data_IF_696425976162
#
_entry.id   IF_696425976162
#
_cell.length_a   1.000
_cell.length_b   1.000
_cell.length_c   1.000
_cell.angle_alpha   90.00
_cell.angle_beta   90.00
_cell.angle_gamma   90.00
#
_symmetry.space_group_name_H-M   'P 1'
#
loop_
_entity.id
_entity.type
_entity.pdbx_description
1 polymer ?
#
# COMPACT_ATOMS: atom_id res chain seq x y z
N UNK A 1 25.34 29.12 29.65
CA UNK A 1 24.19 29.41 29.85
C UNK A 1 22.86 29.00 29.83
N UNK A 2 21.76 29.14 30.57
CA UNK A 2 20.48 28.71 30.39
C UNK A 2 20.09 28.36 29.13
N UNK A 3 18.62 27.73 28.80
CA UNK A 3 18.43 27.86 27.39
C UNK A 3 17.53 28.86 27.40
N UNK A 4 17.78 29.94 25.94
CA UNK A 4 16.63 30.81 25.62
C UNK A 4 15.17 30.56 26.17
N UNK A 5 14.50 31.29 26.85
CA UNK A 5 12.97 31.43 27.03
C UNK A 5 11.91 32.25 26.70
N UNK A 6 11.30 32.07 25.28
CA UNK A 6 9.90 32.91 25.06
C UNK A 6 8.59 32.89 25.65
N UNK A 7 8.52 33.90 26.72
CA UNK A 7 7.37 33.30 27.78
C UNK A 7 6.39 34.63 27.36
N UNK A 8 5.04 34.43 27.37
CA UNK A 8 4.16 35.70 27.77
C UNK A 8 3.05 35.29 29.18
N UNK A 9 2.42 36.26 29.74
CA UNK A 9 0.91 36.20 30.92
C UNK A 9 0.09 35.54 29.90
N UNK A 10 -0.58 34.75 30.76
CA UNK A 10 -1.94 34.32 30.01
C UNK A 10 -2.76 35.78 29.47
N UNK A 11 -3.01 35.33 27.99
CA UNK A 11 -4.00 35.92 27.21
C UNK A 11 -3.36 36.53 26.39
N UNK A 12 -2.25 36.65 26.34
CA UNK A 12 -1.32 37.54 25.09
C UNK A 12 -0.90 36.32 24.40
N UNK A 13 -0.09 36.98 23.26
CA UNK A 13 0.03 36.13 22.15
C UNK A 13 1.35 36.94 21.12
N UNK A 14 1.84 36.42 21.13
CA UNK A 14 3.31 37.19 20.38
C UNK A 14 2.97 36.64 18.83
N UNK A 15 2.96 37.68 18.02
CA UNK A 15 2.61 37.44 16.59
C UNK A 15 3.65 37.63 15.65
N UNK A 16 4.68 36.64 15.12
CA UNK A 16 5.79 36.81 14.06
C UNK A 16 5.45 36.94 12.96
N UNK A 17 5.75 38.08 12.52
CA UNK A 17 5.53 38.56 11.01
C UNK A 17 5.73 37.47 10.02
N UNK A 18 6.05 37.66 8.84
CA UNK A 18 6.37 36.94 7.58
C UNK A 18 7.96 37.75 7.45
N UNK A 19 8.96 36.61 6.90
CA UNK A 19 10.21 36.95 6.88
C UNK A 19 11.07 36.84 8.16
N UNK A 20 10.29 37.04 8.97
CA UNK A 20 10.98 37.07 10.82
C UNK A 20 11.52 35.71 10.70
N UNK A 21 12.62 35.54 11.63
CA UNK A 21 12.84 34.16 12.00
C UNK A 21 13.15 33.37 13.88
N UNK A 22 12.63 32.91 14.30
CA UNK A 22 12.99 32.48 15.70
C UNK A 22 13.33 30.95 15.68
N UNK A 23 14.94 31.22 16.21
CA UNK A 23 15.37 29.95 16.07
C UNK A 23 16.53 29.77 17.14
N UNK A 24 16.75 28.43 17.37
CA UNK A 24 18.34 28.03 18.06
C UNK A 24 17.96 26.70 19.23
N UNK A 25 18.14 26.88 20.92
CA UNK A 25 17.31 25.70 21.82
C UNK A 25 16.89 26.30 22.79
N UNK A 26 15.76 25.77 23.05
CA UNK A 26 14.92 26.39 24.48
C UNK A 26 13.89 26.21 24.90
N UNK A 27 12.80 26.72 24.89
CA UNK A 27 11.57 26.91 25.52
C UNK A 27 11.15 28.02 24.89
N UNK A 28 9.76 27.75 23.90
CA UNK A 28 8.55 28.64 23.40
C UNK A 28 7.58 28.59 24.61
N UNK A 29 7.09 28.93 25.61
CA UNK A 29 5.97 29.01 26.20
C UNK A 29 4.62 29.51 26.05
N UNK A 30 5.05 30.93 25.46
CA UNK A 30 4.26 32.17 24.79
C UNK A 30 3.28 31.74 24.52
N UNK A 31 2.33 31.61 23.98
CA UNK A 31 1.25 31.60 22.80
C UNK A 31 1.74 32.55 21.19
N UNK A 32 1.62 32.14 20.32
CA UNK A 32 2.34 32.44 19.15
C UNK A 32 1.52 32.35 17.71
N UNK A 33 1.54 33.25 17.01
CA UNK A 33 0.82 33.47 15.72
C UNK A 33 1.82 33.73 14.37
N UNK A 34 2.49 32.25 14.18
CA UNK A 34 3.59 32.09 13.07
C UNK A 34 3.49 32.49 11.43
N UNK A 35 3.44 33.69 11.15
CA UNK A 35 3.62 34.07 9.71
C UNK A 35 5.14 33.88 9.38
N UNK A 36 5.90 33.50 10.22
CA UNK A 36 7.11 33.67 9.33
C UNK A 36 8.09 31.85 9.59
N UNK A 37 9.38 32.05 10.21
CA UNK A 37 9.79 30.56 10.66
C UNK A 37 10.34 30.95 11.99
N UNK A 38 9.78 29.46 12.55
CA UNK A 38 10.43 28.91 13.89
C UNK A 38 11.15 27.20 13.56
N UNK A 39 12.69 27.59 13.86
CA UNK A 39 13.60 26.53 13.68
C UNK A 39 14.33 26.18 14.92
N UNK A 40 14.35 24.42 15.37
CA UNK A 40 15.65 23.89 15.77
C UNK A 40 16.57 23.28 15.12
N UNK A 41 17.88 24.17 14.96
CA UNK A 41 18.77 24.29 13.96
C UNK A 41 20.05 24.29 14.52
N UNK A 42 19.62 23.53 16.09
CA UNK A 42 21.24 22.86 16.82
C UNK A 42 21.68 21.89 17.13
N UNK A 43 22.67 21.13 16.72
CA UNK A 43 23.11 19.77 16.02
C UNK A 43 22.38 18.82 17.76
N UNK A 44 21.84 18.26 17.66
CA UNK A 44 21.56 17.57 19.32
C UNK A 44 21.29 17.86 20.13
N UNK A 45 20.66 19.56 19.65
CA UNK A 45 19.78 19.73 20.98
C UNK A 45 18.00 20.44 20.26
N UNK A 46 17.68 20.67 21.78
CA UNK A 46 15.84 20.82 21.74
C UNK A 46 15.65 21.90 21.38
N UNK A 47 14.71 22.75 20.46
CA UNK A 47 13.91 23.84 20.62
C UNK A 47 12.32 23.11 21.36
N UNK A 48 11.63 23.74 22.16
CA UNK A 48 10.02 23.12 22.59
C UNK A 48 9.64 23.64 23.00
N UNK A 49 7.93 23.71 21.83
CA UNK A 49 6.80 24.12 22.04
C UNK A 49 6.37 23.74 23.06
N UNK A 50 5.81 24.62 24.08
CA UNK A 50 5.60 24.24 25.24
C UNK A 50 3.70 24.78 25.80
N UNK A 51 3.16 24.69 26.76
CA UNK A 51 2.20 25.54 27.50
C UNK A 51 1.22 26.00 26.49
N UNK A 52 1.16 27.14 26.35
CA UNK A 52 -0.11 27.78 25.19
C UNK A 52 0.18 27.03 24.22
N UNK A 53 -1.35 27.08 23.32
CA UNK A 53 -1.62 26.66 22.10
C UNK A 53 -0.65 27.87 20.72
N UNK A 54 0.03 26.85 20.17
CA UNK A 54 0.77 27.58 18.76
C UNK A 54 -0.16 27.74 17.53
N UNK A 55 0.00 28.96 16.78
CA UNK A 55 -1.00 29.05 15.46
C UNK A 55 0.32 29.04 14.19
N UNK A 56 -0.05 28.17 13.11
CA UNK A 56 1.03 27.72 12.51
C UNK A 56 0.74 28.74 11.06
N UNK A 57 1.04 29.52 10.47
CA UNK A 57 0.42 30.36 9.45
C UNK A 57 1.67 30.02 7.70
N UNK A 58 3.10 29.31 8.54
CA UNK A 58 3.90 29.47 7.36
C UNK A 58 4.89 28.08 8.25
N UNK A 59 5.77 28.10 8.73
CA UNK A 59 6.91 27.20 8.97
C UNK A 59 7.29 27.41 10.57
N UNK A 60 7.54 25.87 10.84
CA UNK A 60 8.23 25.27 12.36
C UNK A 60 8.92 24.38 11.61
N UNK A 61 10.19 24.41 11.62
CA UNK A 61 11.26 22.83 11.35
C UNK A 61 12.33 22.62 12.31
N UNK A 62 12.56 21.18 12.31
CA UNK A 62 13.85 21.05 12.53
C UNK A 62 14.95 20.80 11.26
N UNK A 63 16.03 21.20 11.50
CA UNK A 63 17.20 20.95 10.81
C UNK A 63 18.46 20.87 11.24
N UNK A 64 19.58 20.83 10.59
CA UNK A 64 20.68 20.88 11.31
C UNK A 64 21.17 19.34 11.98
N UNK A 65 20.41 18.37 12.51
CA UNK A 65 20.41 17.79 13.03
C UNK A 65 19.66 17.86 14.97
N UNK A 66 18.98 19.04 14.94
CA UNK A 66 18.25 20.09 16.12
C UNK A 66 17.04 18.59 16.01
N UNK A 67 16.35 19.21 16.80
CA UNK A 67 15.25 18.23 17.66
C UNK A 67 14.03 19.44 17.46
N UNK A 68 12.92 19.69 17.35
CA UNK A 68 11.27 20.37 17.75
C UNK A 68 10.37 19.23 18.60
N UNK A 69 10.34 19.71 19.75
CA UNK A 69 9.70 19.13 20.41
C UNK A 69 8.48 19.68 20.95
N UNK A 70 7.11 19.38 20.20
CA UNK A 70 6.14 19.51 20.54
C UNK A 70 5.66 18.93 21.74
N UNK A 71 4.84 20.05 22.56
CA UNK A 71 4.49 19.66 24.03
C UNK A 71 3.20 20.66 24.15
N UNK A 72 2.80 20.80 23.30
CA UNK A 72 1.48 21.87 23.13
C UNK A 72 0.60 21.50 22.20
N UNK A 73 -0.83 21.72 21.92
CA UNK A 73 -1.45 21.92 20.28
C UNK A 73 -0.96 23.18 19.39
N UNK A 74 -0.98 22.45 18.33
CA UNK A 74 -0.50 23.27 17.29
C UNK A 74 -1.50 23.41 16.29
N UNK A 75 -1.88 24.57 16.18
CA UNK A 75 -2.99 24.51 14.76
C UNK A 75 -2.47 25.39 13.39
N UNK A 76 -2.37 24.66 12.83
CA UNK A 76 -1.57 24.88 11.23
C UNK A 76 -2.90 25.39 10.72
N UNK A 77 -2.69 26.35 9.88
CA UNK A 77 -3.34 26.74 8.73
C UNK A 77 -3.33 26.17 7.08
N UNK A 78 -4.08 26.35 5.98
CA UNK A 78 -4.01 25.40 5.11
C UNK A 78 -2.36 25.45 4.38
N UNK A 79 -1.67 26.69 4.61
CA UNK A 79 -0.27 27.16 4.38
C UNK A 79 0.85 26.68 5.13
N UNK A 80 0.26 25.76 6.52
CA UNK A 80 1.25 25.57 7.57
C UNK A 80 1.65 24.38 7.77
N UNK A 81 2.97 24.42 7.56
CA UNK A 81 3.69 23.24 7.59
C UNK A 81 4.80 22.82 9.13
N UNK A 82 4.95 21.84 9.18
CA UNK A 82 5.88 21.39 10.33
C UNK A 82 6.36 20.61 9.14
N UNK A 83 7.82 20.61 9.58
CA UNK A 83 9.04 19.95 8.25
C UNK A 83 10.05 19.76 9.28
N UNK A 84 10.55 18.20 8.95
CA UNK A 84 11.78 17.34 9.39
C UNK A 84 12.82 17.66 8.50
N UNK A 85 13.67 18.49 8.41
CA UNK A 85 14.81 18.27 7.44
C UNK A 85 15.99 16.88 7.76
N UNK A 86 16.89 16.16 6.42
CA UNK A 86 17.49 15.36 6.85
C UNK A 86 18.44 15.20 8.31
N UNK A 87 17.97 14.33 9.05
CA UNK A 87 18.97 13.95 10.02
C UNK A 87 17.95 14.51 10.86
N UNK A 88 17.49 15.58 10.94
CA UNK A 88 16.73 16.10 12.44
C UNK A 88 15.34 15.23 12.54
N UNK A 89 14.94 16.21 13.72
CA UNK A 89 13.35 15.28 14.42
C UNK A 89 12.08 16.12 14.63
N UNK A 90 11.17 16.01 14.34
CA UNK A 90 10.29 16.28 14.78
C UNK A 90 9.68 15.51 16.23
N UNK A 91 9.49 15.74 17.28
CA UNK A 91 9.18 14.89 18.44
C UNK A 91 7.86 14.79 19.10
N UNK A 92 6.82 14.45 19.46
CA UNK A 92 5.32 14.75 19.69
C UNK A 92 5.44 13.98 21.26
N UNK A 93 4.84 14.71 22.27
CA UNK A 93 4.62 14.34 23.58
C UNK A 93 3.10 14.00 24.05
N UNK A 94 2.83 13.56 25.07
CA UNK A 94 1.68 13.42 25.54
C UNK A 94 1.20 15.08 25.97
N UNK A 95 -0.07 15.02 25.10
CA UNK A 95 -0.94 16.54 25.63
C UNK A 95 -0.77 17.12 24.23
N UNK A 96 0.18 17.05 23.39
CA UNK A 96 0.79 17.51 22.10
C UNK A 96 -0.51 17.41 21.37
N UNK A 97 -0.82 18.07 20.22
CA UNK A 97 -1.64 18.04 19.11
C UNK A 97 -1.36 18.79 18.05
N UNK A 98 -1.56 18.01 16.89
CA UNK A 98 -1.47 19.01 15.40
C UNK A 98 -2.94 19.05 14.81
N UNK A 99 -3.42 20.12 14.37
CA UNK A 99 -4.59 20.45 13.52
C UNK A 99 -4.58 20.91 12.33
N UNK A 100 -4.81 20.01 11.31
CA UNK A 100 -4.55 21.34 10.19
C UNK A 100 -3.14 20.90 8.93
N UNK A 101 -3.32 21.31 8.19
CA UNK A 101 -1.65 21.93 6.79
C UNK A 101 -1.05 20.83 6.88
N UNK A 102 0.16 20.97 6.79
CA UNK A 102 1.21 19.95 6.24
C UNK A 102 2.22 19.42 7.48
N UNK A 103 2.86 18.35 7.83
CA UNK A 103 3.60 17.51 7.60
C UNK A 103 4.39 16.59 7.24
N UNK A 104 5.66 17.06 7.16
CA UNK A 104 6.70 17.05 6.09
C UNK A 104 7.74 16.18 6.61
N UNK A 105 8.71 15.72 5.82
CA UNK A 105 10.15 15.11 5.80
C UNK A 105 10.96 15.06 4.47
N UNK A 106 12.35 15.35 4.94
CA UNK A 106 13.23 15.02 3.41
C UNK A 106 14.17 14.23 4.29
N UNK A 107 14.80 13.52 3.31
CA UNK A 107 15.76 12.13 3.42
C UNK A 107 15.19 11.40 4.88
N UNK A 108 16.25 11.31 5.45
CA UNK A 108 15.66 10.42 6.84
C UNK A 108 15.42 11.54 8.01
N UNK A 109 14.68 12.58 7.56
CA UNK A 109 14.08 13.40 8.91
C UNK A 109 12.99 12.46 9.10
N UNK A 110 12.44 12.84 10.48
CA UNK A 110 11.05 12.17 11.02
C UNK A 110 10.11 12.49 12.12
N UNK A 111 9.13 12.36 11.82
CA UNK A 111 8.35 12.53 13.00
C UNK A 111 8.09 11.80 13.82
N UNK A 112 8.25 11.72 15.22
CA UNK A 112 7.77 10.89 16.13
C UNK A 112 7.23 10.68 17.45
N UNK A 113 6.36 10.09 17.80
CA UNK A 113 5.65 9.76 19.05
C UNK A 113 6.76 8.91 20.35
N UNK A 114 7.69 9.97 20.58
CA UNK A 114 8.99 9.18 20.83
C UNK A 114 9.16 9.02 22.27
N UNK A 115 9.62 7.73 23.48
CA UNK A 115 9.64 7.57 24.48
C UNK A 115 8.68 6.76 24.81
N UNK A 116 7.66 5.93 24.10
CA UNK A 116 6.50 4.70 24.95
C UNK A 116 5.90 5.47 25.86
N UNK A 117 4.40 5.45 25.71
CA UNK A 117 3.67 5.74 26.23
C UNK A 117 2.63 7.04 25.93
N UNK A 118 3.20 7.48 25.11
CA UNK A 118 2.95 9.20 24.48
C UNK A 118 2.25 8.90 23.43
N UNK A 119 1.16 10.21 23.87
CA UNK A 119 -0.73 10.34 23.46
C UNK A 119 -1.05 11.55 22.61
N UNK A 120 -1.20 11.49 21.58
CA UNK A 120 -1.10 12.68 20.79
C UNK A 120 -2.19 12.79 20.08
N UNK A 121 -2.61 13.78 19.73
CA UNK A 121 -3.61 13.89 18.96
C UNK A 121 -3.46 14.47 17.17
N UNK A 122 -4.21 13.86 16.44
CA UNK A 122 -3.73 14.19 15.31
C UNK A 122 -5.34 14.69 14.25
N UNK A 123 -5.30 15.85 13.42
CA UNK A 123 -6.93 16.16 13.34
C UNK A 123 -6.77 17.08 11.66
N UNK A 124 -7.28 16.24 10.45
CA UNK A 124 -7.22 16.48 9.15
C UNK A 124 -5.70 17.00 8.89
N UNK A 125 -4.70 16.30 9.14
CA UNK A 125 -3.40 16.44 8.29
C UNK A 125 -3.15 16.41 7.01
N UNK A 126 -2.12 16.74 6.29
CA UNK A 126 -1.71 16.25 5.13
C UNK A 126 -0.38 15.58 5.53
N UNK A 127 0.01 14.04 5.26
CA UNK A 127 1.25 13.91 5.81
C UNK A 127 2.00 13.68 4.74
N UNK A 128 3.24 14.35 3.73
CA UNK A 128 3.91 14.11 3.01
C UNK A 128 5.45 13.15 3.08
N UNK A 129 5.52 13.07 4.50
CA UNK A 129 6.69 12.66 5.12
C UNK A 129 6.65 11.20 5.83
N UNK A 130 7.34 11.24 6.83
CA UNK A 130 7.70 9.98 7.34
C UNK A 130 7.61 10.16 9.48
N UNK A 131 6.39 9.43 9.61
CA UNK A 131 6.19 9.28 10.52
C UNK A 131 6.19 8.04 11.51
N UNK A 132 6.68 7.78 12.58
CA UNK A 132 6.53 6.70 13.75
C UNK A 132 6.24 7.03 14.71
N UNK A 133 4.85 5.99 14.98
CA UNK A 133 4.27 5.76 16.21
C UNK A 133 4.75 4.46 16.96
N UNK A 134 5.87 4.68 17.97
CA UNK A 134 6.58 3.71 18.70
C UNK A 134 5.69 2.75 19.82
N UNK A 135 6.39 1.37 19.84
CA UNK A 135 5.85 0.64 21.03
C UNK A 135 5.05 1.42 21.97
N UNK A 136 3.80 1.38 22.58
CA UNK A 136 3.17 1.76 23.68
C UNK A 136 2.69 2.86 23.67
N UNK A 137 3.12 3.72 22.37
CA UNK A 137 2.79 4.84 22.07
C UNK A 137 1.37 5.28 21.08
N UNK A 138 0.38 6.27 21.06
CA UNK A 138 -1.03 6.33 20.94
C UNK A 138 -1.08 7.60 19.60
N UNK A 139 -1.05 7.38 18.46
CA UNK A 139 -1.45 8.27 17.96
C UNK A 139 -3.35 8.32 17.74
N UNK A 140 -4.09 9.03 18.01
CA UNK A 140 -5.22 9.30 18.00
C UNK A 140 -5.49 10.39 16.99
N UNK A 141 -6.17 9.46 15.75
CA UNK A 141 -7.29 10.32 14.69
C UNK A 141 -8.47 10.81 15.04
N UNK A 142 -8.26 12.26 15.28
CA UNK A 142 -9.70 12.83 16.00
C UNK A 142 -10.08 14.03 14.66
N UNK A 143 -9.30 13.83 13.37
CA UNK A 143 -9.82 14.92 11.96
C UNK A 143 -10.74 13.69 11.52
N UNK A 144 -11.94 14.13 10.50
CA UNK A 144 -12.53 13.08 9.52
C UNK A 144 -11.87 12.89 8.36
N UNK A 145 -11.03 13.30 8.09
CA UNK A 145 -9.82 12.90 7.08
C UNK A 145 -8.38 12.94 7.68
N UNK A 146 -7.00 11.89 7.03
CA UNK A 146 -6.03 12.31 7.47
C UNK A 146 -5.41 11.77 5.70
N UNK A 147 -5.09 12.78 5.04
CA UNK A 147 -4.01 12.86 3.68
C UNK A 147 -2.65 12.40 3.82
N UNK A 148 -2.50 11.13 3.24
CA UNK A 148 -1.12 10.51 3.22
C UNK A 148 -0.64 10.12 2.52
N UNK A 149 0.39 11.02 2.11
CA UNK A 149 1.51 10.80 1.08
C UNK A 149 2.12 10.43 1.37
N UNK A 150 3.12 9.98 2.49
CA UNK A 150 4.68 9.59 3.06
C UNK A 150 4.02 8.40 3.60
N UNK A 151 5.11 7.96 4.06
CA UNK A 151 4.84 6.77 5.56
C UNK A 151 4.66 7.05 6.46
N UNK A 152 3.25 6.75 7.44
CA UNK A 152 2.75 6.48 8.62
C UNK A 152 3.42 5.18 9.19
N UNK A 153 3.95 5.11 10.06
CA UNK A 153 4.61 3.63 10.78
C UNK A 153 3.81 3.64 12.16
N UNK A 154 2.97 2.74 12.38
CA UNK A 154 2.92 2.16 13.66
C UNK A 154 2.81 1.03 14.46
N UNK A 155 3.99 1.03 15.15
CA UNK A 155 4.91 0.10 16.07
C UNK A 155 6.20 -0.11 15.60
N UNK A 156 6.99 -0.30 16.24
CA UNK A 156 8.87 -0.42 15.94
C UNK A 156 8.92 -0.25 17.62
N UNK A 157 10.72 -1.39 17.42
CA UNK A 157 10.77 -0.90 18.91
C UNK A 157 11.91 0.36 19.26
N UNK A 158 11.86 0.91 20.15
CA UNK A 158 12.88 1.37 21.38
C UNK A 158 12.25 1.93 22.43
N UNK A 159 12.08 0.68 23.04
CA UNK A 159 12.00 0.43 24.64
C UNK A 159 10.25 0.62 25.11
N UNK A 160 9.71 0.54 24.58
CA UNK A 160 7.87 0.77 25.22
C UNK A 160 7.14 -0.75 25.05
N UNK A 161 6.45 -0.61 26.52
CA UNK A 161 5.66 -2.31 26.72
C UNK A 161 4.44 -2.09 25.86
N UNK A 162 4.16 -3.05 24.68
CA UNK A 162 2.40 -3.17 23.87
C UNK A 162 2.80 -2.50 22.76
N UNK A 163 1.39 -2.69 22.15
CA UNK A 163 2.06 -2.48 20.73
C UNK A 163 1.70 -0.78 20.69
N UNK A 164 2.11 0.13 19.02
CA UNK A 164 2.18 1.55 18.76
C UNK A 164 1.12 1.27 18.24
N UNK A 165 -0.43 2.37 18.64
CA UNK A 165 -1.13 2.36 18.14
C UNK A 165 -1.72 3.65 17.56
N UNK A 166 -2.66 3.71 16.02
CA UNK A 166 -3.48 4.19 15.51
C UNK A 166 -4.90 4.23 15.85
N UNK A 167 -5.15 5.08 16.67
CA UNK A 167 -6.66 5.11 17.05
C UNK A 167 -7.68 6.06 16.65
N UNK A 168 -8.90 5.68 16.19
CA UNK A 168 -9.73 6.36 16.15
C UNK A 168 -10.88 6.94 16.65
N UNK A 169 -11.04 8.14 16.59
CA UNK A 169 -11.86 8.92 17.69
C UNK A 169 -13.33 9.05 16.67
N UNK A 170 -13.06 9.23 15.46
CA UNK A 170 -14.23 9.56 14.79
C UNK A 170 -14.22 8.58 13.80
N UNK A 171 -15.45 8.99 12.62
CA UNK A 171 -15.31 7.96 11.10
C UNK A 171 -14.01 8.78 10.51
N UNK A 172 -12.82 7.89 9.65
CA UNK A 172 -12.10 8.71 9.33
C UNK A 172 -11.92 8.01 7.94
N UNK A 173 -11.71 8.86 7.09
CA UNK A 173 -11.06 8.93 5.61
C UNK A 173 -9.68 8.94 5.57
N UNK A 174 -8.76 7.49 5.30
CA UNK A 174 -7.76 7.37 4.60
C UNK A 174 -6.95 7.71 3.33
N UNK A 175 -6.92 9.08 2.91
CA UNK A 175 -6.68 9.37 1.39
C UNK A 175 -5.04 9.95 1.37
N UNK A 176 -5.09 10.27 -0.39
CA UNK A 176 -3.55 9.90 -0.62
C UNK A 176 -3.38 8.56 -1.13
N UNK A 177 -1.88 8.84 -1.60
CA UNK A 177 -1.04 7.62 -2.08
C UNK A 177 -0.14 7.07 -1.61
N UNK A 178 -0.12 7.81 -0.36
CA UNK A 178 1.45 6.81 1.07
C UNK A 178 0.73 5.52 1.83
N UNK A 179 1.35 5.13 2.65
CA UNK A 179 1.30 3.76 3.42
C UNK A 179 1.02 4.44 5.16
N UNK A 180 0.15 3.71 5.51
CA UNK A 180 -0.09 3.56 6.70
C UNK A 180 0.40 1.64 7.47
N UNK A 181 1.53 1.87 7.54
CA UNK A 181 2.01 0.45 8.06
C UNK A 181 2.04 0.11 9.27
N UNK A 182 1.92 -1.01 9.67
CA UNK A 182 2.31 -1.99 10.76
C UNK A 182 3.27 -2.73 11.01
N UNK A 183 4.07 -2.75 12.36
CA UNK A 183 5.09 -3.01 12.26
C UNK A 183 5.66 -3.36 13.84
N UNK A 184 4.86 -4.41 14.53
CA UNK A 184 3.33 -5.12 14.40
C UNK A 184 2.71 -3.76 15.01
N UNK A 185 1.65 -3.65 14.66
CA UNK A 185 0.95 -2.42 15.21
C UNK A 185 -0.66 -2.60 15.43
N UNK A 186 -1.37 -1.64 16.03
CA UNK A 186 -3.02 -1.83 15.99
C UNK A 186 -3.20 -0.34 15.38
N UNK A 187 -4.42 -1.07 14.62
CA UNK A 187 -5.76 0.47 14.74
C UNK A 187 -6.72 -0.62 15.27
N UNK A 188 -7.34 0.59 16.21
CA UNK A 188 -8.30 0.52 16.82
C UNK A 188 -8.86 2.03 17.24
N UNK A 189 -10.32 1.92 18.06
CA UNK A 189 -11.04 3.19 17.99
C UNK A 189 -11.74 2.93 19.55
N UNK A 190 -12.03 4.34 20.03
CA UNK A 190 -12.63 4.47 21.46
C UNK A 190 -13.97 3.68 21.16
N UNK A 191 -14.65 4.05 20.49
CA UNK A 191 -16.09 3.06 19.91
C UNK A 191 -15.65 2.54 18.59
N UNK A 192 -17.12 1.90 18.05
CA UNK A 192 -17.24 1.55 16.75
C UNK A 192 -17.01 2.72 15.69
N UNK A 193 -15.95 2.69 15.03
CA UNK A 193 -15.93 3.69 13.94
C UNK A 193 -15.64 3.27 12.43
N UNK A 194 -16.43 3.85 11.39
CA UNK A 194 -16.20 3.28 10.21
C UNK A 194 -14.24 4.34 9.60
N UNK A 195 -13.78 3.04 9.36
CA UNK A 195 -12.63 3.52 8.71
C UNK A 195 -12.24 3.10 7.01
N UNK A 196 -12.39 4.23 6.58
CA UNK A 196 -12.58 4.35 5.01
C UNK A 196 -10.98 3.88 4.21
N UNK A 197 -10.21 3.29 3.96
CA UNK A 197 -9.07 3.26 3.04
C UNK A 197 -9.03 3.35 1.51
N UNK A 198 -9.14 5.07 1.30
CA UNK A 198 -9.31 5.43 -0.24
C UNK A 198 -8.43 4.45 -1.23
N UNK A 199 -8.86 5.00 -2.07
CA UNK A 199 -8.22 4.75 -3.12
C UNK A 199 -6.77 5.02 -3.42
N UNK A 200 -5.82 4.16 -3.42
CA UNK A 200 -4.74 4.53 -4.01
C UNK A 200 -3.43 4.66 -2.34
N UNK A 201 -4.46 4.54 -1.48
CA UNK A 201 -3.69 4.67 -0.30
C UNK A 201 -3.70 2.97 -0.01
N UNK A 202 -2.28 2.90 1.28
CA UNK A 202 -1.60 1.57 1.67
C UNK A 202 -2.16 1.19 3.03
N UNK A 203 -2.89 0.19 3.19
CA UNK A 203 -2.63 -0.22 4.62
C UNK A 203 -1.46 -1.35 5.02
N UNK A 204 -0.30 -1.11 5.24
CA UNK A 204 0.35 -2.70 4.78
C UNK A 204 1.10 -3.05 6.58
N UNK A 205 1.72 -4.38 6.06
CA UNK A 205 2.96 -4.82 7.41
C UNK A 205 1.77 -5.86 7.75
N UNK A 206 2.08 -6.13 9.37
CA UNK A 206 1.35 -7.20 10.21
C UNK A 206 1.04 -6.57 11.42
N UNK A 207 -0.29 -7.31 12.53
CA UNK A 207 -0.17 -6.37 13.28
C UNK A 207 -1.97 -6.76 13.67
N UNK A 208 -2.55 -5.40 14.05
CA UNK A 208 -4.37 -5.95 13.70
C UNK A 208 -5.37 -4.24 13.57
N UNK A 209 -6.32 -4.66 13.16
CA UNK A 209 -7.27 -3.95 12.84
C UNK A 209 -8.41 -4.50 13.53
N UNK A 210 -8.51 -4.10 14.35
CA UNK A 210 -9.44 -4.43 15.30
C UNK A 210 -11.14 -3.90 15.28
N UNK A 211 -11.82 -4.87 15.80
CA UNK A 211 -13.56 -4.96 15.34
C UNK A 211 -14.04 -3.25 15.53
N UNK A 212 -13.50 -2.68 16.58
CA UNK A 212 -13.67 -1.17 16.82
C UNK A 212 -13.30 0.15 15.51
N UNK A 213 -12.41 -0.29 14.51
CA UNK A 213 -12.07 -0.30 13.17
C UNK A 213 -12.65 -0.88 12.32
N UNK A 214 -14.05 -0.41 11.70
CA UNK A 214 -14.62 -1.06 10.50
C UNK A 214 -14.15 -0.74 8.97
N UNK A 215 -13.24 -1.42 8.81
CA UNK A 215 -12.81 -1.16 7.66
C UNK A 215 -13.22 -1.23 6.52
N UNK A 216 -13.56 -0.38 5.75
CA UNK A 216 -14.20 0.27 4.11
C UNK A 216 -13.07 -0.31 3.07
N UNK A 217 -12.72 -1.29 2.32
CA UNK A 217 -11.45 -0.94 1.34
C UNK A 217 -11.65 -0.63 0.21
N UNK A 218 -11.23 0.37 -0.27
CA UNK A 218 -11.34 0.83 -1.61
C UNK A 218 -9.98 0.94 -2.24
N UNK A 219 -8.50 1.11 -1.11
CA UNK A 219 -7.30 1.30 -1.63
C UNK A 219 -6.56 -0.12 -1.77
N UNK A 220 -5.76 -0.62 -1.00
CA UNK A 220 -4.87 -1.88 -0.43
C UNK A 220 -4.88 -2.23 0.63
N UNK A 221 -4.98 -2.69 0.95
CA UNK A 221 -4.74 -4.30 2.31
C UNK A 221 -3.41 -5.13 1.89
N UNK A 222 -2.41 -5.38 2.57
CA UNK A 222 -1.26 -5.61 2.39
C UNK A 222 -0.77 -6.22 3.57
N UNK A 223 -0.44 -7.39 3.83
CA UNK A 223 -0.27 -8.29 4.60
C UNK A 223 1.54 -8.73 4.59
N UNK A 224 2.41 -7.97 5.35
CA UNK A 224 3.87 -7.98 4.83
C UNK A 224 4.80 -8.41 6.43
N UNK A 225 5.53 -9.73 6.10
CA UNK A 225 6.50 -9.65 7.45
C UNK A 225 5.85 -10.34 8.46
N UNK A 226 4.57 -11.01 8.24
CA UNK A 226 3.92 -11.51 9.32
C UNK A 226 2.30 -12.05 9.06
N UNK A 227 1.53 -11.91 10.43
CA UNK A 227 0.03 -11.24 10.23
C UNK A 227 -0.52 -10.33 10.38
N UNK A 228 -1.53 -10.33 9.32
CA UNK A 228 -2.31 -9.23 9.29
C UNK A 228 -3.81 -9.79 9.67
N UNK A 229 -4.33 -9.19 11.15
CA UNK A 229 -5.00 -9.90 11.50
C UNK A 229 -6.71 -8.62 11.20
N UNK A 230 -7.84 -8.95 10.70
CA UNK A 230 -8.96 -8.14 10.70
C UNK A 230 -9.88 -8.75 11.29
N UNK A 231 -10.29 -7.77 11.85
CA UNK A 231 -11.70 -8.50 13.55
C UNK A 231 -13.11 -7.92 12.89
N UNK A 232 -12.96 -6.70 12.29
CA UNK A 232 -14.34 -6.46 11.44
C UNK A 232 -14.52 -7.07 10.24
N UNK A 233 -15.66 -7.94 9.81
CA UNK A 233 -15.93 -8.41 8.14
C UNK A 233 -16.02 -7.07 7.40
N UNK A 234 -14.86 -6.58 6.41
CA UNK A 234 -15.03 -5.61 5.83
C UNK A 234 -16.67 -5.51 4.73
N UNK A 235 -17.33 -4.46 4.31
CA UNK A 235 -18.39 -5.07 3.62
C UNK A 235 -18.49 -5.26 1.61
N UNK A 236 -17.03 -5.71 2.04
CA UNK A 236 -16.61 -6.14 0.46
C UNK A 236 -17.06 -7.81 0.56
N UNK A 237 -16.65 -8.24 1.50
CA UNK A 237 -16.95 -9.55 1.99
C UNK A 237 -18.58 -9.74 1.81
N UNK A 238 -19.14 -9.95 0.79
CA UNK A 238 -20.65 -9.99 0.36
C UNK A 238 -21.03 -11.26 0.36
N UNK A 239 -21.05 -12.35 1.13
CA UNK A 239 -21.36 -13.58 1.05
C UNK A 239 -20.31 -14.59 0.47
N UNK A 240 -20.33 -14.89 -0.94
CA UNK A 240 -19.21 -15.86 -1.28
C UNK A 240 -18.42 -14.79 -2.06
N UNK A 241 -19.03 -13.42 -2.57
CA UNK A 241 -18.59 -12.49 -3.32
C UNK A 241 -17.49 -11.34 -2.85
N UNK A 242 -16.39 -11.52 -3.36
CA UNK A 242 -15.06 -10.42 -2.66
C UNK A 242 -15.44 -9.21 -3.17
N UNK A 243 -16.13 -8.29 -3.47
CA UNK A 243 -16.45 -6.98 -4.38
C UNK A 243 -15.47 -5.82 -4.66
N UNK A 244 -14.94 -5.54 -3.93
CA UNK A 244 -14.00 -4.11 -4.03
C UNK A 244 -12.98 -4.21 -3.28
N UNK A 245 -11.50 -3.15 -3.68
CA UNK A 245 -10.54 -2.93 -2.79
C UNK A 245 -9.14 -3.98 -3.48
N UNK A 246 -8.41 -3.92 -2.94
CA UNK A 246 -6.90 -4.45 -3.24
C UNK A 246 -6.86 -5.07 -2.08
N UNK A 247 -6.86 -6.65 -2.08
CA UNK A 247 -6.30 -7.56 -0.83
C UNK A 247 -4.53 -8.28 -1.23
N UNK A 248 -3.70 -8.57 -0.78
CA UNK A 248 -2.35 -8.90 -0.81
C UNK A 248 -1.69 -9.66 0.29
N UNK A 249 -0.91 -10.20 0.12
CA UNK A 249 -0.21 -11.08 0.99
C UNK A 249 0.87 -11.50 0.17
N UNK A 250 2.32 -11.12 0.95
CA UNK A 250 3.23 -11.25 0.44
C UNK A 250 4.22 -11.67 1.21
N UNK A 251 4.70 -12.55 0.97
CA UNK A 251 5.25 -14.30 1.84
C UNK A 251 4.87 -13.44 3.67
N UNK A 252 3.46 -13.63 3.63
CA UNK A 252 2.75 -13.56 4.76
C UNK A 252 1.68 -13.81 4.69
N UNK A 253 0.55 -13.70 6.13
CA UNK A 253 -0.77 -14.18 6.52
C UNK A 253 -1.68 -12.77 6.04
N UNK A 254 -2.84 -12.62 5.13
CA UNK A 254 -3.55 -11.95 5.24
C UNK A 254 -4.76 -12.93 5.95
N UNK A 255 -5.29 -12.55 7.17
CA UNK A 255 -6.29 -12.96 7.99
C UNK A 255 -7.64 -12.30 8.47
N UNK A 256 -8.91 -12.15 7.43
CA UNK A 256 -10.00 -11.30 7.69
C UNK A 256 -11.04 -12.29 8.48
N UNK A 257 -11.23 -11.96 9.55
CA UNK A 257 -12.07 -13.14 10.65
C UNK A 257 -13.57 -12.71 10.41
N UNK A 258 -14.34 -13.95 9.89
CA UNK A 258 -15.25 -13.95 9.82
C UNK A 258 -15.68 -13.87 8.33
N UNK A 259 -14.86 -13.99 7.47
CA UNK A 259 -15.32 -14.01 6.08
C UNK A 259 -15.58 -15.46 5.31
N UNK A 260 -16.53 -15.46 4.76
CA UNK A 260 -16.95 -16.72 3.60
C UNK A 260 -15.69 -17.12 3.10
N UNK A 261 -16.15 -18.37 2.54
CA UNK A 261 -15.13 -18.92 0.96
C UNK A 261 -15.24 -17.98 0.09
N UNK A 262 -14.61 -17.96 -0.36
CA UNK A 262 -14.62 -16.46 -1.71
C UNK A 262 -14.98 -17.41 -2.87
N UNK A 263 -16.28 -17.57 -3.95
CA UNK A 263 -16.47 -18.12 -4.86
C UNK A 263 -16.16 -17.07 -5.89
N UNK A 264 -16.26 -15.99 -5.76
CA UNK A 264 -16.62 -15.25 -7.06
C UNK A 264 -15.50 -14.03 -6.67
N UNK A 265 -14.62 -13.52 -7.63
CA UNK A 265 -13.61 -12.38 -7.31
C UNK A 265 -14.49 -11.19 -7.85
N UNK A 266 -14.43 -9.89 -7.81
CA UNK A 266 -14.78 -8.93 -8.48
C UNK A 266 -13.42 -7.97 -7.80
N UNK A 267 -12.82 -8.19 -7.13
CA UNK A 267 -11.59 -7.35 -6.39
C UNK A 267 -10.40 -7.48 -7.09
N UNK A 268 -9.30 -7.45 -6.46
CA UNK A 268 -8.09 -7.24 -6.85
C UNK A 268 -7.63 -7.95 -6.09
N UNK A 269 -7.08 -9.45 -5.87
CA UNK A 269 -6.69 -10.33 -5.17
C UNK A 269 -4.68 -10.45 -5.37
N UNK A 270 -3.72 -10.24 -4.85
CA UNK A 270 -2.37 -10.31 -4.60
C UNK A 270 -1.39 -11.51 -3.92
N UNK A 271 -1.58 -12.88 -4.73
CA UNK A 271 -0.88 -13.78 -3.69
C UNK A 271 1.01 -13.65 -4.27
N UNK A 272 1.41 -13.00 -3.48
CA UNK A 272 3.01 -13.04 -3.81
C UNK A 272 3.88 -13.42 -2.94
N UNK A 273 4.82 -14.66 -3.23
CA UNK A 273 5.96 -15.47 -2.48
C UNK A 273 5.19 -16.80 -1.61
N UNK A 274 6.26 -17.64 -1.77
CA UNK A 274 5.36 -19.07 -1.81
C UNK A 274 4.63 -19.38 0.00
N UNK A 275 5.16 -18.28 1.12
CA UNK A 275 4.57 -18.11 1.99
C UNK A 275 3.36 -17.03 2.22
N UNK A 276 2.91 -16.62 0.97
CA UNK A 276 1.52 -15.80 0.97
C UNK A 276 0.37 -16.80 1.68
N UNK A 277 -0.86 -16.13 2.27
CA UNK A 277 -1.97 -16.91 2.58
C UNK A 277 -2.84 -15.93 2.72
N UNK A 278 -3.98 -15.88 2.12
CA UNK A 278 -5.12 -15.47 2.32
C UNK A 278 -6.22 -16.17 1.67
N UNK A 279 -6.90 -17.21 3.11
CA UNK A 279 -7.37 -18.37 3.42
C UNK A 279 -9.13 -18.62 2.54
N UNK A 280 -9.60 -17.01 2.69
CA UNK A 280 -11.07 -17.31 1.60
C UNK A 280 -10.83 -16.85 0.52
N UNK A 281 -9.43 -17.22 -0.14
CA UNK A 281 -9.60 -17.36 -1.70
C UNK A 281 -9.70 -18.70 -2.06
N UNK A 282 -9.65 -19.83 -0.92
CA UNK A 282 -8.91 -20.95 -1.98
C UNK A 282 -10.54 -21.75 -2.40
N UNK A 283 -11.22 -20.87 -2.60
CA UNK A 283 -12.26 -21.83 -3.04
C UNK A 283 -12.96 -21.31 -4.64
N UNK A 284 -11.95 -20.31 -5.24
CA UNK A 284 -12.09 -19.33 -6.29
C UNK A 284 -12.90 -20.07 -7.28
N UNK A 285 -13.73 -19.56 -7.98
CA UNK A 285 -14.66 -20.86 -9.22
C UNK A 285 -14.76 -19.65 -10.45
N UNK A 286 -14.91 -18.05 -9.55
CA UNK A 286 -15.38 -17.16 -10.90
C UNK A 286 -14.38 -15.93 -10.26
N UNK A 287 -13.31 -15.61 -11.07
CA UNK A 287 -12.59 -14.76 -10.91
C UNK A 287 -13.31 -13.35 -12.39
N UNK A 288 -13.55 -12.21 -11.58
CA UNK A 288 -14.35 -11.10 -12.66
C UNK A 288 -13.32 -10.01 -12.30
N UNK A 289 -12.52 -9.77 -11.38
CA UNK A 289 -11.46 -8.78 -11.19
C UNK A 289 -10.47 -9.43 -11.27
N UNK A 290 -9.28 -8.60 -10.57
CA UNK A 290 -7.95 -9.87 -10.64
C UNK A 290 -7.20 -10.45 -9.89
N UNK A 291 -6.71 -11.38 -10.01
CA UNK A 291 -5.88 -12.11 -9.59
C UNK A 291 -4.97 -12.80 -10.04
N UNK A 292 -3.72 -12.76 -9.28
CA UNK A 292 -2.09 -12.21 -9.57
C UNK A 292 -1.76 -12.86 -8.31
N UNK A 293 -0.93 -14.53 -9.12
CA UNK A 293 0.77 -14.98 -8.54
C UNK A 293 1.49 -14.93 -8.93
N UNK A 294 2.11 -14.15 -7.73
CA UNK A 294 3.20 -13.80 -8.05
C UNK A 294 4.68 -14.26 -6.92
N UNK A 295 6.03 -14.37 -7.05
CA UNK A 295 7.27 -14.80 -6.25
C UNK A 295 7.01 -16.22 -5.83
N UNK A 296 7.02 -17.30 -6.80
CA UNK A 296 6.80 -18.36 -7.15
C UNK A 296 5.22 -18.91 -6.77
N UNK A 297 4.67 -18.23 -6.60
CA UNK A 297 3.40 -18.76 -6.15
C UNK A 297 2.53 -19.83 -6.27
N UNK A 298 2.44 -20.75 -5.49
CA UNK A 298 1.19 -22.07 -6.24
C UNK A 298 -0.25 -21.82 -6.04
N UNK A 299 -0.94 -22.13 -6.52
CA UNK A 299 -2.27 -21.98 -6.27
C UNK A 299 -3.07 -23.41 -7.04
N UNK A 300 -4.54 -23.80 -6.59
CA UNK A 300 -4.96 -25.04 -6.91
C UNK A 300 -6.15 -24.90 -6.91
N UNK A 301 -7.27 -24.93 -7.56
CA UNK A 301 -8.66 -24.33 -7.64
C UNK A 301 -9.27 -26.02 -6.85
N UNK A 302 -10.55 -25.70 -6.16
CA UNK A 302 -11.12 -27.13 -5.77
C UNK A 302 -11.82 -27.46 -7.31
N UNK A 303 -12.25 -27.43 -8.03
CA UNK A 303 -12.97 -27.56 -9.11
C UNK A 303 -12.94 -26.17 -10.15
N UNK A 304 -13.90 -26.36 -11.27
CA UNK A 304 -14.04 -25.32 -12.46
C UNK A 304 -13.44 -24.44 -11.99
N UNK A 305 -12.61 -23.43 -13.05
CA UNK A 305 -11.94 -22.25 -13.45
C UNK A 305 -13.20 -21.34 -14.34
N UNK A 306 -13.83 -20.05 -13.87
CA UNK A 306 -14.12 -18.91 -14.57
C UNK A 306 -13.49 -18.18 -14.91
N UNK A 307 -12.58 -17.16 -15.55
CA UNK A 307 -12.58 -16.01 -15.99
C UNK A 307 -12.71 -15.08 -16.98
N UNK A 308 -13.07 -14.17 -15.80
CA UNK A 308 -14.08 -12.63 -17.05
C UNK A 308 -13.33 -11.95 -16.73
N UNK A 309 -12.14 -11.82 -15.76
CA UNK A 309 -11.43 -10.59 -15.45
C UNK A 309 -10.45 -10.86 -16.13
N UNK A 310 -9.31 -10.52 -15.13
CA UNK A 310 -7.48 -10.93 -15.68
C UNK A 310 -7.02 -12.12 -14.60
N UNK A 311 -6.26 -12.71 -15.08
CA UNK A 311 -5.48 -13.48 -13.99
C UNK A 311 -3.91 -13.12 -14.51
N UNK A 312 -3.06 -12.85 -13.38
CA UNK A 312 -1.45 -12.96 -13.72
C UNK A 312 -0.87 -14.25 -13.48
N UNK A 313 0.29 -14.41 -13.89
CA UNK A 313 1.27 -15.67 -13.68
C UNK A 313 2.31 -14.94 -13.74
N UNK A 314 2.52 -14.93 -12.46
CA UNK A 314 4.28 -14.11 -12.50
C UNK A 314 5.04 -15.27 -12.67
N UNK A 315 6.71 -14.94 -13.02
CA UNK A 315 8.15 -16.18 -12.90
C UNK A 315 7.83 -17.58 -11.78
N UNK A 316 7.69 -18.64 -11.83
CA UNK A 316 8.02 -19.77 -11.30
C UNK A 316 6.48 -19.95 -10.61
N UNK A 317 5.07 -18.99 -10.55
CA UNK A 317 4.04 -19.17 -10.16
C UNK A 317 3.46 -20.04 -10.92
N UNK A 318 2.38 -20.76 -10.59
CA UNK A 318 1.60 -21.84 -10.88
C UNK A 318 0.39 -21.88 -10.45
N UNK A 319 -0.92 -21.70 -11.50
CA UNK A 319 -2.28 -22.07 -11.28
C UNK A 319 -2.61 -23.54 -11.80
N UNK A 320 -2.98 -24.34 -11.03
CA UNK A 320 -3.81 -25.84 -11.17
C UNK A 320 -5.31 -25.59 -11.21
N UNK A 321 -5.76 -25.89 -12.10
CA UNK A 321 -7.05 -25.98 -12.65
C UNK A 321 -7.60 -27.35 -12.15
N UNK A 322 -8.17 -27.93 -10.76
CA UNK A 322 -9.12 -29.17 -11.09
C UNK A 322 -9.83 -29.79 -11.85
N UNK A 323 -10.55 -28.95 -12.48
CA UNK A 323 -11.56 -28.81 -12.94
C UNK A 323 -11.44 -28.46 -14.69
N UNK A 324 -12.84 -27.80 -15.50
CA UNK A 324 -12.47 -27.35 -16.23
C UNK A 324 -12.32 -25.66 -16.39
N UNK A 325 -11.26 -25.58 -17.48
CA UNK A 325 -11.56 -23.72 -17.00
C UNK A 325 -11.67 -23.02 -18.40
N UNK A 326 -12.49 -21.84 -18.15
CA UNK A 326 -12.91 -20.92 -18.79
C UNK A 326 -12.73 -19.68 -18.52
N UNK A 327 -11.69 -19.22 -20.14
CA UNK A 327 -11.12 -17.99 -20.18
C UNK A 327 -12.00 -17.19 -20.97
N UNK A 328 -12.59 -15.85 -20.73
CA UNK A 328 -13.13 -15.02 -21.78
C UNK A 328 -12.52 -13.70 -21.62
N UNK A 329 -11.35 -13.31 -20.68
CA UNK A 329 -11.12 -12.33 -20.65
C UNK A 329 -9.58 -11.98 -20.86
N UNK A 330 -8.74 -11.84 -20.11
CA UNK A 330 -6.99 -11.87 -20.54
C UNK A 330 -6.66 -12.79 -19.38
N UNK A 331 -5.92 -13.77 -19.97
CA UNK A 331 -4.76 -14.38 -19.04
C UNK A 331 -3.26 -13.92 -19.26
N UNK A 332 -2.29 -13.46 -18.48
CA UNK A 332 -1.58 -13.04 -18.71
C UNK A 332 0.19 -13.79 -17.77
N UNK A 333 0.94 -14.14 -18.38
CA UNK A 333 2.12 -14.74 -17.92
C UNK A 333 3.60 -14.03 -18.41
N UNK A 334 4.19 -14.24 -17.21
CA UNK A 334 5.62 -13.37 -16.82
C UNK A 334 6.52 -14.90 -17.39
N UNK A 335 7.46 -14.77 -18.33
CA UNK A 335 8.80 -14.96 -18.74
C UNK A 335 9.89 -14.52 -18.22
N UNK A 336 10.48 -14.94 -17.20
CA UNK A 336 12.07 -14.34 -17.25
C UNK A 336 13.12 -15.03 -17.42
N UNK A 337 12.93 -16.56 -18.25
CA UNK A 337 14.34 -17.16 -18.21
C UNK A 337 13.23 -18.69 -18.80
N UNK A 338 13.88 -19.62 -19.43
CA UNK A 338 13.83 -21.24 -19.59
C UNK A 338 13.34 -21.79 -18.90
N UNK A 339 12.68 -23.15 -18.87
CA UNK A 339 11.86 -23.59 -17.68
C UNK A 339 11.06 -23.44 -16.74
N UNK A 340 10.03 -24.10 -16.37
CA UNK A 340 8.90 -23.69 -15.45
C UNK A 340 8.92 -22.99 -14.41
N UNK A 341 10.04 -23.11 -14.23
CA UNK A 341 10.69 -22.29 -12.29
C UNK A 341 10.66 -20.67 -12.92
N UNK A 342 10.68 -20.40 -14.04
CA UNK A 342 11.16 -19.19 -14.75
C UNK A 342 10.07 -18.34 -15.59
N UNK A 343 9.01 -19.02 -15.42
CA UNK A 343 7.75 -18.45 -16.20
C UNK A 343 6.40 -18.91 -15.65
N UNK A 344 5.50 -18.03 -15.68
CA UNK A 344 3.85 -18.48 -15.22
C UNK A 344 3.75 -20.00 -16.18
N UNK A 345 2.37 -20.43 -14.82
CA UNK A 345 2.31 -21.82 -15.72
C UNK A 345 0.99 -22.08 -15.37
N UNK A 346 -0.06 -22.43 -16.33
CA UNK A 346 -1.70 -23.23 -16.30
C UNK A 346 -1.55 -24.41 -16.29
N UNK A 347 -2.36 -25.27 -15.11
CA UNK A 347 -2.45 -26.71 -15.69
C UNK A 347 -3.72 -27.30 -15.40
N UNK A 348 -4.59 -27.86 -16.40
CA UNK A 348 -5.74 -28.10 -16.07
C UNK A 348 -6.02 -29.02 -16.65
N UNK A 349 -6.52 -29.70 -15.45
CA UNK A 349 -7.00 -30.95 -15.39
C UNK A 349 -8.47 -31.94 -16.29
N UNK A 350 -9.28 -30.37 -16.81
CA UNK A 350 -10.26 -30.63 -17.35
C UNK A 350 -10.09 -30.47 -18.68
N UNK A 351 -11.15 -29.77 -19.51
CA UNK A 351 -10.95 -29.35 -20.73
C UNK A 351 -10.93 -27.40 -20.68
N UNK A 352 -10.22 -27.13 -21.33
CA UNK A 352 -10.16 -25.62 -21.76
C UNK A 352 -10.66 -25.07 -22.58
N UNK A 353 -11.75 -24.03 -22.28
CA UNK A 353 -12.67 -23.00 -23.32
C UNK A 353 -11.45 -21.90 -23.10
N UNK A 354 -10.62 -21.44 -24.25
CA UNK A 354 -9.36 -20.43 -23.83
C UNK A 354 -9.88 -19.46 -25.05
N UNK A 355 -10.97 -18.22 -24.43
CA UNK A 355 -11.56 -17.08 -25.01
C UNK A 355 -10.44 -16.12 -24.97
N UNK A 356 -10.76 -14.74 -25.76
CA UNK A 356 -9.98 -13.90 -25.54
C UNK A 356 -8.67 -13.78 -25.46
N UNK A 357 -7.58 -12.68 -24.38
CA UNK A 357 -6.43 -12.27 -24.46
C UNK A 357 -4.98 -13.46 -23.74
N UNK A 358 -4.52 -13.68 -24.72
CA UNK A 358 -3.37 -14.40 -24.34
C UNK A 358 -2.18 -13.38 -23.59
N UNK A 359 -1.98 -12.23 -22.62
CA UNK A 359 -0.64 -11.22 -22.69
C UNK A 359 0.49 -12.11 -22.24
N UNK A 360 1.21 -12.25 -22.79
CA UNK A 360 2.73 -12.40 -22.16
C UNK A 360 4.24 -11.75 -22.71
N UNK A 361 4.40 -11.41 -21.33
CA UNK A 361 5.67 -10.49 -20.86
C UNK A 361 6.66 -10.94 -20.76
N UNK A 362 8.11 -10.32 -21.57
CA UNK A 362 8.90 -10.88 -20.42
C UNK A 362 9.63 -10.08 -19.39
N UNK A 363 9.92 -10.93 -18.67
CA UNK A 363 10.48 -10.19 -17.30
C UNK A 363 11.79 -9.69 -17.03
N UNK A 364 12.36 -9.09 -16.26
CA UNK A 364 13.53 -8.68 -15.93
C UNK A 364 14.73 -8.06 -17.23
N UNK A 365 15.86 -8.60 -17.25
CA UNK A 365 16.42 -8.38 -19.04
C UNK A 365 16.69 -9.63 -19.71
N UNK A 366 16.04 -10.78 -19.66
CA UNK A 366 15.83 -12.07 -20.04
C UNK A 366 15.33 -11.38 -21.49
N UNK A 367 15.82 -12.05 -22.41
CA UNK A 367 15.95 -12.01 -23.72
C UNK A 367 15.95 -13.55 -24.79
N UNK A 368 14.99 -14.08 -25.35
CA UNK A 368 14.95 -15.33 -25.36
C UNK A 368 15.75 -14.79 -27.20
N UNK A 369 15.96 -15.88 -27.55
CA UNK A 369 16.96 -16.53 -28.63
C UNK A 369 15.46 -16.96 -29.67
N UNK A 370 15.72 -16.39 -30.95
CA UNK A 370 14.61 -16.71 -32.27
C UNK A 370 14.16 -18.18 -32.27
N UNK A 371 13.52 -18.78 -31.83
CA UNK A 371 13.35 -20.43 -32.40
C UNK A 371 12.95 -20.94 -31.23
N UNK A 372 13.52 -20.48 -29.58
CA UNK A 372 12.99 -20.38 -28.61
C UNK A 372 11.40 -21.36 -27.85
N UNK A 373 11.31 -22.29 -27.51
CA UNK A 373 10.04 -22.71 -26.91
C UNK A 373 9.95 -22.65 -25.38
N UNK A 374 8.40 -22.29 -25.38
CA UNK A 374 8.37 -22.42 -23.80
C UNK A 374 6.72 -22.72 -23.34
N UNK A 375 6.97 -23.99 -22.92
CA UNK A 375 5.99 -24.45 -22.42
C UNK A 375 4.89 -24.27 -21.47
N UNK A 376 3.85 -23.18 -21.69
CA UNK A 376 3.25 -22.67 -20.35
C UNK A 376 1.79 -22.72 -20.47
N UNK A 377 1.06 -23.59 -20.95
CA UNK A 377 -0.13 -24.32 -20.27
C UNK A 377 -0.30 -25.77 -20.64
N UNK A 378 -0.90 -26.46 -19.36
CA UNK A 378 -1.43 -28.08 -20.18
C UNK A 378 -2.76 -28.01 -19.91
N UNK A 379 -3.53 -29.11 -20.54
CA UNK A 379 -4.89 -28.93 -20.52
C UNK A 379 -5.27 -30.58 -20.94
N UNK A 380 -5.97 -31.41 -19.96
CA UNK A 380 -5.81 -32.79 -19.96
C UNK A 380 -7.07 -32.95 -21.01
N UNK A 381 -8.65 -32.23 -20.58
CA UNK A 381 -9.48 -32.26 -21.32
C UNK A 381 -8.98 -32.06 -22.92
N UNK A 382 -8.29 -31.11 -23.58
CA UNK A 382 -8.10 -30.64 -24.55
C UNK A 382 -8.34 -29.22 -24.64
N UNK A 383 -7.98 -28.16 -25.44
CA UNK A 383 -8.90 -26.73 -25.78
C UNK A 383 -8.35 -26.74 -26.90
N UNK A 384 -9.52 -25.16 -27.28
CA UNK A 384 -10.20 -24.68 -28.35
C UNK A 384 -9.15 -23.34 -28.93
N UNK A 385 -8.51 -23.26 -28.02
CA UNK A 385 -7.42 -21.58 -27.91
C UNK A 385 -7.40 -20.62 -27.86
N UNK A 386 -6.74 -19.86 -27.78
CA UNK A 386 -6.73 -18.14 -27.35
C UNK A 386 -7.52 -17.33 -29.00
N UNK A 387 -8.04 -16.37 -28.39
CA UNK A 387 -8.75 -15.23 -29.87
C UNK A 387 -7.43 -14.83 -30.19
N UNK A 388 -6.34 -13.70 -28.86
CA UNK A 388 -5.86 -13.36 -29.32
C UNK A 388 -4.43 -13.43 -28.54
N UNK A 389 -3.07 -13.04 -29.11
CA UNK A 389 -2.01 -13.98 -28.51
C UNK A 389 -1.17 -12.09 -28.52
N UNK A 390 -0.91 -11.63 -27.32
CA UNK A 390 -0.19 -10.21 -27.49
C UNK A 390 1.01 -10.59 -26.71
N UNK A 391 2.25 -9.79 -27.46
CA UNK A 391 3.40 -9.79 -27.30
C UNK A 391 4.05 -8.68 -26.71
N UNK A 392 5.26 -8.50 -25.81
CA UNK A 392 6.00 -7.71 -25.46
C UNK A 392 6.10 -6.87 -26.28
N UNK A 393 6.82 -5.34 -25.94
CA UNK A 393 6.57 -4.37 -26.69
C UNK A 393 8.36 -4.34 -27.51
N UNK A 394 8.49 -3.42 -28.86
CA UNK A 394 9.33 -3.44 -29.36
C UNK A 394 9.81 -4.36 -30.35
N UNK A 395 8.42 -4.72 -31.41
CA UNK A 395 8.49 -5.98 -32.47
C UNK A 395 9.01 -7.31 -32.69
N UNK A 396 8.23 -7.48 -31.44
CA UNK A 396 8.51 -8.94 -31.08
C UNK A 396 7.45 -10.20 -31.39
N UNK A 397 7.74 -11.07 -31.81
CA UNK A 397 6.11 -12.09 -31.33
C UNK A 397 6.26 -13.59 -30.91
N UNK A 398 4.85 -13.82 -30.35
CA UNK A 398 4.96 -15.13 -30.00
C UNK A 398 3.74 -15.65 -31.06
N UNK A 399 4.84 -16.67 -31.57
CA UNK A 399 3.96 -17.97 -32.54
C UNK A 399 3.59 -19.15 -31.44
N UNK A 400 2.07 -19.00 -31.33
CA UNK A 400 1.70 -20.39 -30.80
C UNK A 400 1.10 -21.37 -31.04
N UNK A 401 1.88 -22.88 -30.64
CA UNK A 401 1.16 -23.36 -31.19
C UNK A 401 1.11 -25.13 -30.14
N UNK A 402 0.42 -26.30 -30.52
CA UNK A 402 0.02 -27.17 -29.68
C UNK A 402 0.55 -28.67 -30.19
N UNK A 403 2.08 -28.94 -30.29
CA UNK A 403 2.51 -30.17 -30.11
C UNK A 403 1.72 -31.13 -30.49
N UNK A 404 0.46 -31.28 -29.78
CA UNK A 404 -0.44 -32.00 -29.27
C UNK A 404 -1.23 -31.87 -28.74
N UNK A 405 -2.59 -32.39 -28.86
CA UNK A 405 -3.76 -31.72 -28.27
C UNK A 405 -3.66 -31.10 -26.61
N UNK A 406 -3.29 -31.43 -25.99
CA UNK A 406 -2.71 -31.01 -24.23
C UNK A 406 -1.79 -30.34 -23.79
N UNK A 407 -0.99 -30.11 -24.59
CA UNK A 407 0.23 -28.89 -24.40
C UNK A 407 0.67 -27.80 -25.73
N UNK A 408 -0.06 -26.39 -24.73
CA UNK A 408 0.41 -25.23 -25.81
C UNK A 408 1.63 -24.73 -25.54
N UNK A 409 2.62 -24.38 -26.01
CA UNK A 409 3.27 -23.62 -26.61
C UNK A 409 3.63 -22.51 -27.08
N UNK A 410 4.39 -21.56 -26.48
CA UNK A 410 5.09 -20.32 -27.17
C UNK A 410 6.36 -20.56 -28.08
N UNK A 411 6.69 -20.32 -29.46
CA UNK A 411 7.88 -20.06 -30.27
C UNK A 411 7.92 -18.64 -29.96
N UNK A 412 9.33 -18.20 -29.57
CA UNK A 412 9.97 -16.44 -29.63
C UNK A 412 10.44 -16.57 -31.30
N UNK A 413 9.53 -15.17 -31.66
CA UNK A 413 9.57 -15.03 -33.03
C UNK A 413 10.26 -13.63 -33.38
N UNK A 414 11.06 -13.20 -34.45
CA UNK A 414 11.19 -11.83 -34.52
C UNK A 414 10.11 -11.51 -35.66
N UNK A 415 9.64 -10.13 -34.98
CA UNK A 415 8.60 -9.49 -36.16
C UNK A 415 8.79 -9.93 -37.66
N UNK A 416 8.04 -10.06 -38.41
CA UNK A 416 8.00 -11.05 -40.05
C UNK A 416 8.64 -9.95 -40.37
N UNK A 417 9.29 -9.56 -41.32
CA UNK A 417 10.05 -9.42 -42.26
C UNK A 417 8.60 -8.64 -43.38
N UNK A 418 7.69 -9.69 -43.29
CA UNK A 418 6.56 -9.53 -44.28
C UNK A 418 5.53 -9.77 -43.66
N UNK A 419 4.10 -9.19 -43.43
CA UNK A 419 3.07 -8.73 -43.48
C UNK A 419 1.86 -7.87 -42.55
N UNK A 420 1.94 -6.82 -43.44
CA UNK A 420 1.02 -6.27 -43.31
C UNK A 420 -0.75 -6.82 -43.63
N UNK A 421 -1.33 -6.74 -42.22
CA UNK A 421 -2.47 -6.86 -42.61
C UNK A 421 -3.45 -6.12 -41.59
N UNK A 422 -4.21 -5.09 -41.89
CA UNK A 422 -5.23 -3.80 -40.59
C UNK A 422 -5.92 -4.97 -39.63
N UNK A 423 -5.80 -4.30 -38.41
CA UNK A 423 -6.65 -4.12 -37.65
C UNK A 423 -6.04 -3.35 -36.16
N UNK A 424 -4.68 -3.38 -36.10
CA UNK A 424 -4.49 -2.68 -34.88
C UNK A 424 -4.19 -1.21 -34.71
N UNK A 425 -4.82 -0.67 -35.55
CA UNK A 425 -4.21 0.82 -35.30
C UNK A 425 -5.07 1.61 -33.92
N UNK A 426 -6.28 1.21 -33.68
CA UNK A 426 -7.06 1.33 -32.53
C UNK A 426 -6.68 1.71 -31.35
N UNK A 427 -5.71 -0.01 -30.67
CA UNK A 427 -5.96 -0.05 -29.14
C UNK A 427 -4.74 0.26 -28.10
N UNK A 428 -3.82 0.72 -28.58
CA UNK A 428 -2.35 0.83 -28.24
C UNK A 428 -2.46 2.52 -27.61
N UNK A 429 -3.37 2.79 -27.32
CA UNK A 429 -3.49 4.39 -26.38
C UNK A 429 -3.75 4.20 -25.38
N UNK A 430 -4.23 3.33 -24.52
CA UNK A 430 -5.19 3.16 -23.26
C UNK A 430 -4.07 2.42 -22.37
N UNK A 431 -2.70 2.18 -22.47
CA UNK A 431 -1.77 1.91 -21.66
C UNK A 431 -1.49 2.73 -20.76
N UNK A 432 -2.11 3.66 -20.21
CA UNK A 432 -1.88 4.69 -18.87
C UNK A 432 -2.81 4.52 -17.98
N UNK A 433 -2.66 4.14 -17.10
CA UNK A 433 -3.40 4.20 -15.74
C UNK A 433 -4.01 2.96 -14.61
N UNK A 434 -3.44 2.85 -13.63
CA UNK A 434 -3.22 2.12 -12.61
C UNK A 434 -2.75 0.49 -12.70
N UNK A 435 -0.90 0.96 -12.43
CA UNK A 435 -0.21 -0.04 -11.87
C UNK A 435 -0.16 0.75 -10.39
#
# INVERSE_FOLDING_TARGET
>A
LWPGHIDSPDGFTLTQAAGHTIHGNGYIDAAVTNHGTIIADRSNQTLELRSAAKTNHAMMKATNGGFLDLRSPINQSASGQIFAEAGSKVRLFTGSAITGGTTATNGNGQFALSGGGVNTTLTDITNTGSWLVENGSVANAAGSTFTNHGTFTVGGYTGGSGWGTFRLNNALQLSGTGTLKLSPGAIDGLATYPLTNGLGHTISGYGRIYASAVLNNLGTIEARGGTLEVYALPSQFAGNTLTDGTWKAVNATLNVHGADPITTNLASVVLDGTASVFAPINTLAENQGSFSLLGSRDFTTVADLVNTGSIHLGPGSKLTVNGAYTQASTLAIDIAGYGNANHGWLAIAGAGSLAGVLDVELAGSFIPSPGDLFTVLTCAGGADGFTLVLAPENQRMWNMTWPDPFTMQLEYVPEPASLILLTLGGLLLRRRGHR
#
